data_IF_398426645830
#
_entry.id   IF_398426645830
#
_cell.length_a   1.000
_cell.length_b   1.000
_cell.length_c   1.000
_cell.angle_alpha   90.00
_cell.angle_beta   90.00
_cell.angle_gamma   90.00
#
_symmetry.space_group_name_H-M   'P 1'
#
loop_
_entity.id
_entity.type
_entity.pdbx_description
1 polymer ?
#
# COMPACT_ATOMS: atom_id res chain seq x y z
N UNK A 1 25.46 11.10 -4.30
CA UNK A 1 24.88 8.91 -4.38
C UNK A 1 23.58 9.30 -5.08
N UNK A 2 22.37 9.89 -4.19
CA UNK A 2 20.92 9.48 -5.19
C UNK A 2 21.47 9.62 -6.79
N UNK A 3 21.80 10.33 -6.77
CA UNK A 3 22.07 10.29 -8.30
C UNK A 3 22.45 9.86 -9.15
N UNK A 4 23.78 9.27 -8.61
CA UNK A 4 24.24 8.08 -9.46
C UNK A 4 23.78 6.82 -9.06
N UNK A 5 23.21 6.89 -8.23
CA UNK A 5 22.09 5.50 -8.11
C UNK A 5 21.30 5.13 -8.62
N UNK A 6 20.51 6.51 -9.58
CA UNK A 6 19.59 6.53 -10.27
C UNK A 6 20.20 6.42 -11.75
N UNK A 7 20.81 6.61 -11.92
CA UNK A 7 21.68 5.82 -13.54
C UNK A 7 21.89 5.07 -13.70
N UNK A 8 21.88 3.73 -12.83
CA UNK A 8 21.59 2.45 -13.37
C UNK A 8 21.93 1.93 -12.77
N UNK A 9 22.12 0.53 -12.45
CA UNK A 9 21.67 -0.64 -11.72
C UNK A 9 23.61 -0.78 -11.89
N UNK A 10 24.31 -0.87 -12.36
CA UNK A 10 25.66 -1.33 -12.36
C UNK A 10 26.30 0.20 -11.26
N UNK A 11 25.99 1.68 -11.68
CA UNK A 11 26.43 2.15 -10.97
C UNK A 11 25.96 2.27 -8.80
N UNK A 12 24.51 1.59 -8.71
CA UNK A 12 24.32 1.02 -7.68
C UNK A 12 24.72 -0.13 -7.01
N UNK A 13 25.30 -1.33 -7.87
CA UNK A 13 26.29 -2.25 -7.48
C UNK A 13 27.46 -1.76 -7.25
N UNK A 14 28.13 -1.11 -7.52
CA UNK A 14 29.51 -0.03 -7.55
C UNK A 14 29.48 0.45 -6.15
N UNK A 15 28.31 1.57 -5.60
CA UNK A 15 28.05 2.13 -4.36
C UNK A 15 27.89 0.80 -3.17
N UNK A 16 27.37 0.20 -3.83
CA UNK A 16 27.47 -1.42 -2.52
C UNK A 16 28.51 -1.56 -2.40
N UNK A 17 29.70 -2.01 -3.00
CA UNK A 17 30.32 -2.59 -3.24
C UNK A 17 31.51 -1.69 -2.65
N UNK A 18 31.47 -0.74 -2.71
CA UNK A 18 32.42 0.49 -1.82
C UNK A 18 31.79 1.02 -0.26
N UNK A 19 30.92 0.14 0.26
CA UNK A 19 30.60 -0.22 1.41
C UNK A 19 29.55 1.76 2.07
N UNK A 20 29.44 2.21 0.70
CA UNK A 20 28.12 3.75 1.18
C UNK A 20 27.38 3.51 1.76
N UNK A 21 26.34 2.44 1.63
CA UNK A 21 24.91 1.95 2.50
C UNK A 21 24.97 2.13 3.23
N UNK A 22 25.81 1.36 4.38
CA UNK A 22 26.03 1.04 5.73
C UNK A 22 26.22 2.58 6.28
N UNK A 23 27.37 3.57 5.60
CA UNK A 23 27.33 4.91 6.39
C UNK A 23 26.13 5.66 5.75
N UNK A 24 25.53 5.83 4.84
CA UNK A 24 23.95 6.48 5.00
C UNK A 24 23.34 5.98 5.88
N UNK A 25 23.34 4.62 5.80
CA UNK A 25 22.04 3.88 6.86
C UNK A 25 22.33 4.45 8.29
N UNK A 26 23.38 4.82 9.13
CA UNK A 26 24.32 5.45 9.89
C UNK A 26 23.41 7.02 10.00
N UNK A 27 23.19 7.36 9.19
CA UNK A 27 23.28 8.84 9.24
C UNK A 27 21.45 9.00 9.05
N UNK A 28 20.54 8.18 8.42
CA UNK A 28 19.11 8.18 9.06
C UNK A 28 18.81 7.37 10.00
N UNK A 29 19.70 6.41 10.81
CA UNK A 29 19.47 6.02 12.48
C UNK A 29 19.48 7.33 13.15
N UNK A 30 20.82 8.26 13.08
CA UNK A 30 21.14 9.34 13.57
C UNK A 30 20.20 10.49 13.21
N UNK A 31 19.54 10.76 12.71
CA UNK A 31 18.29 11.14 11.92
C UNK A 31 16.75 11.13 12.96
N UNK A 32 16.98 9.62 12.75
CA UNK A 32 15.80 9.13 13.36
C UNK A 32 15.58 9.60 15.14
N UNK A 33 16.64 9.12 15.50
CA UNK A 33 17.08 9.38 16.99
C UNK A 33 16.86 10.89 17.15
N UNK A 34 17.09 11.62 16.59
CA UNK A 34 16.68 13.23 16.94
C UNK A 34 15.35 13.33 17.10
N UNK A 35 14.22 12.93 16.63
CA UNK A 35 12.93 12.76 16.54
C UNK A 35 12.37 12.11 18.05
N UNK A 36 13.09 11.40 18.84
CA UNK A 36 12.90 10.69 19.75
C UNK A 36 13.90 11.26 21.15
N UNK A 37 14.48 11.95 20.87
CA UNK A 37 15.42 12.66 21.76
C UNK A 37 16.07 11.31 22.59
N UNK A 38 16.92 10.60 21.60
CA UNK A 38 17.47 9.38 22.20
C UNK A 38 18.88 10.19 21.68
N UNK A 39 19.57 9.39 22.27
CA UNK A 39 21.40 9.43 21.36
C UNK A 39 21.36 8.03 20.58
N UNK A 40 22.21 8.35 19.19
CA UNK A 40 22.37 7.38 18.24
C UNK A 40 23.32 6.33 18.73
N UNK A 41 23.03 4.88 18.60
CA UNK A 41 23.58 4.27 19.11
C UNK A 41 25.08 3.61 18.80
N UNK A 42 26.45 4.02 19.49
CA UNK A 42 27.47 3.90 18.83
C UNK A 42 27.98 2.51 18.24
N UNK A 43 27.58 2.15 17.03
CA UNK A 43 27.84 0.75 16.25
C UNK A 43 28.85 0.70 15.14
N UNK A 44 29.69 -0.27 15.11
CA UNK A 44 30.11 -0.78 13.94
C UNK A 44 29.45 -1.02 12.60
N UNK A 45 28.41 -0.63 11.84
CA UNK A 45 27.62 -0.12 11.12
C UNK A 45 28.40 -0.23 9.64
N UNK A 46 29.31 -0.06 9.93
CA UNK A 46 30.48 0.85 8.19
C UNK A 46 31.11 -0.73 7.33
N UNK A 47 30.87 -2.09 7.92
CA UNK A 47 30.97 -3.36 7.02
C UNK A 47 29.49 -3.93 6.61
N UNK A 48 28.55 -3.19 7.90
CA UNK A 48 27.47 -4.94 7.97
C UNK A 48 26.70 -4.59 5.89
N UNK A 49 26.16 -5.99 5.83
CA UNK A 49 25.73 -6.69 4.35
C UNK A 49 24.07 -5.20 5.06
N UNK A 50 23.81 -5.00 4.15
CA UNK A 50 22.31 -4.01 3.74
C UNK A 50 21.30 -4.89 4.34
N UNK A 51 21.41 -6.08 4.35
CA UNK A 51 20.21 -7.07 4.43
C UNK A 51 20.34 -6.94 6.32
N UNK A 52 21.71 -6.96 7.08
CA UNK A 52 21.57 -7.06 8.23
C UNK A 52 21.47 -5.76 9.14
N UNK A 53 21.28 -4.50 8.28
CA UNK A 53 20.74 -3.21 8.83
C UNK A 53 19.23 -3.32 8.93
N UNK A 54 18.59 -4.10 8.67
CA UNK A 54 17.23 -4.06 8.43
C UNK A 54 16.93 -4.96 9.94
N UNK A 55 17.58 -5.95 10.73
CA UNK A 55 17.68 -6.37 11.53
C UNK A 55 17.62 -5.80 12.97
N UNK A 56 17.43 -6.10 13.84
CA UNK A 56 17.04 -5.30 15.03
C UNK A 56 18.67 -5.21 15.37
N UNK A 57 18.23 -4.04 16.15
CA UNK A 57 19.69 -3.71 17.16
C UNK A 57 20.12 -2.15 17.24
N UNK A 58 20.87 -1.83 17.66
CA UNK A 58 21.20 -0.46 18.36
C UNK A 58 20.82 0.83 17.08
N UNK A 59 21.98 0.36 15.37
CA UNK A 59 21.72 0.98 14.77
C UNK A 59 21.08 0.41 13.36
N UNK A 60 19.82 -0.12 13.95
CA UNK A 60 18.66 -0.83 13.09
C UNK A 60 18.23 0.26 11.74
N UNK A 61 18.38 0.34 10.64
CA UNK A 61 17.84 1.19 9.87
C UNK A 61 16.47 0.68 9.52
N UNK A 62 15.88 -0.34 9.72
CA UNK A 62 14.69 -0.87 10.08
C UNK A 62 13.78 -0.02 11.19
N UNK A 63 14.14 -0.01 12.33
CA UNK A 63 13.23 0.82 12.89
C UNK A 63 13.45 2.08 13.06
N UNK A 64 14.67 2.50 12.93
CA UNK A 64 14.89 4.39 12.48
C UNK A 64 13.61 4.55 11.09
N UNK A 65 13.50 3.76 9.91
CA UNK A 65 12.78 4.13 9.34
C UNK A 65 11.15 3.82 9.64
N UNK A 66 10.76 3.29 10.42
CA UNK A 66 9.64 3.03 11.27
C UNK A 66 9.62 4.41 12.12
N UNK A 67 10.22 4.97 12.71
CA UNK A 67 10.46 5.98 13.51
C UNK A 67 10.29 7.45 12.63
N UNK A 68 10.87 6.96 11.76
CA UNK A 68 10.72 8.24 10.32
C UNK A 68 9.09 8.90 10.05
N UNK A 69 9.07 7.53 9.62
CA UNK A 69 7.17 7.54 9.07
C UNK A 69 6.53 7.62 10.27
N UNK A 70 6.63 7.26 11.29
CA UNK A 70 5.80 7.75 12.41
C UNK A 70 5.59 9.28 12.98
N UNK A 71 7.27 10.04 12.75
CA UNK A 71 7.36 11.41 13.39
C UNK A 71 7.96 12.16 12.68
N UNK A 72 8.56 11.76 11.85
CA UNK A 72 9.17 13.25 10.51
C UNK A 72 8.20 14.01 10.03
N UNK A 73 9.02 15.10 9.48
CA UNK A 73 7.72 16.24 8.62
C UNK A 73 7.54 15.29 7.12
N UNK A 74 6.41 15.45 6.33
CA UNK A 74 5.81 14.86 5.29
C UNK A 74 7.01 14.12 4.43
N UNK A 75 7.84 15.44 3.98
CA UNK A 75 8.93 15.50 3.46
C UNK A 75 9.88 13.97 3.27
N UNK A 76 10.46 13.79 4.67
CA UNK A 76 10.89 13.00 5.06
C UNK A 76 10.81 11.37 5.21
N UNK A 77 8.95 11.69 5.88
CA UNK A 77 8.64 10.41 5.95
C UNK A 77 7.90 9.69 4.85
N UNK A 78 7.90 10.74 3.43
CA UNK A 78 7.66 10.34 2.20
C UNK A 78 8.98 9.02 1.64
N UNK A 79 10.30 9.35 1.77
CA UNK A 79 11.55 9.39 1.24
C UNK A 79 11.43 7.80 2.26
N UNK A 80 11.06 7.61 3.48
CA UNK A 80 10.98 6.72 4.66
C UNK A 80 10.34 5.87 4.51
N UNK A 81 9.18 5.90 4.03
CA UNK A 81 8.18 5.79 3.27
C UNK A 81 8.21 4.46 1.76
N UNK A 82 9.24 4.87 1.28
CA UNK A 82 9.03 4.67 -0.37
C UNK A 82 10.72 2.93 0.07
N UNK A 83 11.55 3.54 0.66
CA UNK A 83 12.45 2.64 1.32
C UNK A 83 11.57 0.94 1.90
N UNK A 84 10.44 1.72 2.67
CA UNK A 84 9.76 0.25 3.48
C UNK A 84 8.74 -0.17 2.13
N UNK A 85 8.41 0.63 1.38
CA UNK A 85 7.94 0.19 -0.18
C UNK A 85 8.55 -1.11 -0.87
N UNK A 86 10.24 -0.44 -0.94
CA UNK A 86 10.73 -1.89 -1.41
C UNK A 86 11.24 -3.01 -0.85
N UNK A 87 11.34 -2.53 0.43
CA UNK A 87 11.45 -3.75 1.99
C UNK A 87 10.18 -4.61 1.36
N UNK A 88 8.72 -3.96 1.43
CA UNK A 88 7.97 -4.94 1.68
C UNK A 88 7.49 -5.68 0.39
N UNK A 89 8.02 -5.11 -0.85
CA UNK A 89 8.18 -5.57 -2.10
C UNK A 89 9.34 -6.88 -2.53
N UNK A 90 10.31 -7.33 -1.85
CA UNK A 90 11.05 -8.13 -1.63
C UNK A 90 10.60 -9.73 -1.48
N UNK A 91 10.80 -10.50 -2.72
CA UNK A 91 10.05 -12.24 -2.47
C UNK A 91 10.24 -12.47 -1.11
N UNK A 92 11.47 -12.27 -0.42
CA UNK A 92 11.17 -13.25 1.18
C UNK A 92 11.67 -11.84 1.75
N UNK A 93 10.95 -10.81 2.39
CA UNK A 93 11.59 -9.25 3.09
C UNK A 93 12.17 -10.12 4.54
N UNK A 94 12.61 -10.82 5.08
CA UNK A 94 13.33 -11.86 5.92
C UNK A 94 12.84 -11.16 7.25
N UNK A 95 14.20 -11.54 8.55
CA UNK A 95 13.58 -11.13 9.87
C UNK A 95 13.56 -9.60 9.86
N UNK A 96 14.31 -8.54 9.50
CA UNK A 96 13.69 -7.28 9.59
C UNK A 96 12.34 -7.00 9.22
N UNK A 97 11.84 -7.23 8.36
CA UNK A 97 10.57 -7.02 8.53
C UNK A 97 9.71 -7.20 9.31
N UNK A 98 9.70 -8.71 9.43
CA UNK A 98 8.99 -9.10 10.61
C UNK A 98 9.00 -8.29 12.23
N UNK A 99 10.23 -7.75 12.29
CA UNK A 99 10.51 -6.89 13.13
C UNK A 99 10.14 -5.38 13.15
N UNK A 100 10.23 -4.65 12.12
CA UNK A 100 9.43 -3.26 11.55
C UNK A 100 8.08 -3.35 12.09
N UNK A 101 7.21 -4.66 11.62
CA UNK A 101 5.90 -4.97 11.94
C UNK A 101 5.87 -4.76 13.39
N UNK A 102 6.34 -5.62 13.75
CA UNK A 102 6.61 -6.06 15.77
C UNK A 102 6.57 -4.46 16.19
N UNK A 103 7.34 -3.71 15.72
CA UNK A 103 7.40 -2.33 16.02
C UNK A 103 6.33 -1.10 15.83
N UNK A 104 5.24 -1.55 15.14
CA UNK A 104 3.97 -1.18 14.75
C UNK A 104 4.15 -0.40 13.59
N UNK A 105 4.65 -0.50 12.77
CA UNK A 105 4.97 -0.17 11.62
C UNK A 105 3.42 -0.09 10.70
N UNK A 106 2.72 -1.33 10.97
CA UNK A 106 1.58 -1.14 10.53
C UNK A 106 0.31 0.10 11.11
N UNK A 107 0.14 0.59 12.05
CA UNK A 107 -0.09 1.23 13.13
C UNK A 107 0.32 2.93 12.67
N UNK A 108 1.80 3.09 12.42
CA UNK A 108 2.41 4.33 11.73
C UNK A 108 2.00 4.45 10.35
N UNK A 109 2.06 3.58 9.70
CA UNK A 109 1.87 3.72 7.81
C UNK A 109 0.48 4.23 8.11
N UNK A 110 -0.96 3.34 8.53
CA UNK A 110 -2.24 3.49 9.08
C UNK A 110 -2.61 5.15 9.23
N UNK A 111 -2.07 5.99 10.71
CA UNK A 111 -1.87 6.66 11.20
C UNK A 111 -1.45 7.89 10.11
N UNK A 112 -0.63 7.80 9.57
CA UNK A 112 -0.26 8.85 8.30
C UNK A 112 -0.56 9.02 7.34
N UNK A 113 -1.44 7.41 6.94
CA UNK A 113 -2.27 7.62 6.00
C UNK A 113 -3.58 8.73 5.98
N UNK A 114 -4.04 8.52 7.35
CA UNK A 114 -5.61 9.00 7.69
C UNK A 114 -4.97 10.49 7.92
N UNK A 115 -3.58 10.72 8.45
CA UNK A 115 -3.04 12.59 8.43
C UNK A 115 -2.92 12.93 7.44
N UNK A 116 -2.31 12.65 6.37
CA UNK A 116 -2.28 12.65 4.77
C UNK A 116 -3.50 12.95 3.92
N UNK A 117 -4.58 12.18 4.74
CA UNK A 117 -5.81 12.34 4.00
C UNK A 117 -7.05 13.34 4.93
N UNK A 118 -6.54 13.84 5.81
CA UNK A 118 -7.42 14.20 6.36
C UNK A 118 -8.48 16.00 6.07
N UNK A 119 -7.69 16.96 5.52
CA UNK A 119 -8.40 17.55 4.28
C UNK A 119 -8.86 17.68 3.42
N UNK A 120 -9.17 16.07 2.57
CA UNK A 120 -9.63 15.95 1.41
C UNK A 120 -8.91 15.49 0.44
N UNK A 121 -9.43 14.46 -0.48
CA UNK A 121 -8.14 14.14 -1.49
C UNK A 121 -8.13 14.61 -3.00
N UNK A 122 -9.39 15.13 -3.07
CA UNK A 122 -9.72 16.03 -4.42
C UNK A 122 -8.89 16.65 -5.44
N UNK A 123 -7.93 17.10 -4.63
CA UNK A 123 -6.85 17.84 -5.49
C UNK A 123 -5.36 17.80 -5.10
N UNK A 124 -5.02 16.65 -4.39
CA UNK A 124 -3.66 17.09 -3.38
C UNK A 124 -2.55 16.59 -4.29
N UNK A 125 -1.99 17.53 -4.80
CA UNK A 125 -0.86 17.69 -5.55
C UNK A 125 0.10 17.92 -4.59
N UNK A 126 1.41 18.29 -4.05
CA UNK A 126 2.44 18.39 -3.22
C UNK A 126 2.39 17.03 -2.07
N UNK A 127 2.96 17.67 -0.52
CA UNK A 127 3.91 16.72 0.33
C UNK A 127 2.93 15.80 0.70
N UNK A 128 1.54 15.95 1.06
CA UNK A 128 1.08 15.01 1.52
C UNK A 128 0.21 13.85 0.71
N UNK A 129 0.07 14.47 -0.29
CA UNK A 129 -0.36 13.35 -1.66
C UNK A 129 1.32 12.52 -2.06
N UNK A 130 2.09 13.29 -1.82
CA UNK A 130 3.42 12.19 -2.22
C UNK A 130 3.29 11.23 -1.31
N UNK A 131 3.46 11.63 0.10
CA UNK A 131 3.42 10.71 1.42
C UNK A 131 2.35 9.40 1.29
N UNK A 132 0.84 9.89 1.01
CA UNK A 132 -0.06 9.28 0.60
C UNK A 132 0.50 8.08 -0.10
N UNK A 133 0.63 8.45 -1.46
CA UNK A 133 1.40 7.29 -2.55
C UNK A 133 2.14 6.56 -1.91
N UNK A 134 3.18 6.89 -1.52
CA UNK A 134 4.16 6.21 -0.51
C UNK A 134 3.85 4.96 0.37
N UNK A 135 2.95 5.55 1.20
CA UNK A 135 2.42 4.81 2.28
C UNK A 135 1.35 3.27 1.57
N UNK A 136 0.87 4.02 0.84
CA UNK A 136 -0.51 2.99 -0.15
C UNK A 136 0.45 2.05 -0.39
N UNK A 137 1.52 2.01 -0.82
CA UNK A 137 2.44 1.32 -2.09
C UNK A 137 2.99 -0.04 -0.87
N UNK A 138 3.58 0.61 0.19
CA UNK A 138 3.83 -0.07 1.51
C UNK A 138 2.78 -0.67 1.82
N UNK A 139 1.70 -0.13 2.45
CA UNK A 139 0.50 -1.12 3.41
C UNK A 139 -0.20 -1.94 2.09
N UNK A 140 -0.09 -1.51 0.66
CA UNK A 140 -1.03 -2.32 -0.69
C UNK A 140 0.15 -3.95 -0.30
N UNK A 141 1.29 -4.08 -0.33
CA UNK A 141 2.55 -5.05 -0.25
C UNK A 141 2.44 -5.59 1.02
N UNK A 142 2.29 -5.00 2.39
CA UNK A 142 1.93 -5.50 3.74
C UNK A 142 0.76 -6.60 3.70
N UNK A 143 -0.28 -5.64 2.86
CA UNK A 143 -1.68 -7.08 2.79
C UNK A 143 -1.55 -7.76 1.46
N UNK A 144 -1.04 -7.64 0.78
CA UNK A 144 -0.46 -8.85 -0.36
C UNK A 144 0.32 -9.84 -0.11
N UNK A 145 1.28 -9.75 1.21
CA UNK A 145 1.67 -10.54 1.91
C UNK A 145 1.04 -11.95 2.35
N UNK A 146 -0.18 -10.81 2.85
CA UNK A 146 -1.57 -12.33 3.78
C UNK A 146 -1.44 -12.65 4.67
N UNK A 147 -0.69 -11.83 5.93
CA UNK A 147 -0.43 -12.02 7.09
C UNK A 147 -2.07 -11.42 8.01
N UNK A 148 -2.66 -12.38 7.98
CA UNK A 148 -3.64 -11.94 8.71
C UNK A 148 -3.79 -11.94 9.83
N UNK A 149 -2.93 -12.47 10.64
CA UNK A 149 -2.55 -12.15 12.02
C UNK A 149 -2.33 -10.68 12.83
N UNK A 150 -1.00 -10.18 11.66
CA UNK A 150 -0.46 -8.97 11.52
C UNK A 150 -1.53 -7.80 10.93
N UNK A 151 -2.98 -8.12 9.94
CA UNK A 151 -3.38 -7.64 9.67
C UNK A 151 -4.75 -6.92 10.30
N UNK A 152 -4.95 -8.45 11.17
CA UNK A 152 -6.44 -7.70 12.18
C UNK A 152 -6.52 -6.67 12.50
N UNK A 153 -5.59 -5.48 13.18
CA UNK A 153 -6.50 -4.72 13.71
C UNK A 153 -6.94 -3.74 12.03
N UNK A 154 -6.85 -3.95 11.44
CA UNK A 154 -6.91 -3.05 10.15
C UNK A 154 -8.35 -2.93 9.50
N UNK A 155 -8.75 -4.52 9.82
CA UNK A 155 -9.68 -5.67 9.70
C UNK A 155 -11.06 -5.21 10.43
N UNK A 156 -10.64 -4.34 12.12
CA UNK A 156 -11.46 -4.51 13.04
C UNK A 156 -12.37 -3.10 13.15
N UNK A 157 -12.74 -2.66 14.16
CA UNK A 157 -13.00 -1.14 14.63
C UNK A 157 -12.06 0.08 14.27
N UNK A 158 -10.41 -0.20 15.18
CA UNK A 158 -9.71 0.27 14.94
C UNK A 158 -9.06 0.88 13.67
N UNK A 159 -9.52 -0.52 13.10
CA UNK A 159 -9.24 -0.02 10.97
C UNK A 159 -10.19 0.80 10.26
N UNK A 160 -11.24 1.10 10.63
CA UNK A 160 -11.97 2.21 10.06
C UNK A 160 -11.64 3.25 9.33
N UNK A 161 -11.15 4.10 10.22
CA UNK A 161 -10.46 5.17 9.79
C UNK A 161 -9.81 5.27 8.55
N UNK A 162 -9.05 4.09 8.70
CA UNK A 162 -7.93 3.80 7.75
C UNK A 162 -8.76 3.07 5.93
N UNK A 163 -9.30 2.67 6.30
CA UNK A 163 -10.52 1.79 5.45
C UNK A 163 -10.92 3.11 5.06
N UNK A 164 -11.49 3.77 5.36
CA UNK A 164 -12.18 5.43 4.84
C UNK A 164 -11.10 6.23 4.50
N UNK A 165 -10.09 6.36 5.09
CA UNK A 165 -8.86 6.91 4.15
C UNK A 165 -8.61 6.22 2.55
N UNK A 166 -8.47 5.19 3.04
CA UNK A 166 -8.62 3.98 1.57
C UNK A 166 -9.55 4.67 0.28
N UNK A 167 -10.65 4.80 0.46
CA UNK A 167 -12.10 4.79 0.11
C UNK A 167 -11.83 6.35 -0.51
N UNK A 168 -11.65 7.20 0.25
CA UNK A 168 -11.07 8.87 -0.71
C UNK A 168 -10.54 8.76 -1.21
N UNK A 169 -8.79 7.92 -1.14
CA UNK A 169 -8.08 8.13 -1.95
C UNK A 169 -8.67 7.49 -3.56
N UNK A 170 -9.13 6.08 -3.55
CA UNK A 170 -10.10 5.67 -4.46
C UNK A 170 -10.66 6.93 -5.26
N UNK A 171 -11.43 7.93 -4.88
CA UNK A 171 -12.35 8.95 -5.84
C UNK A 171 -11.47 9.84 -5.75
N UNK A 172 -10.09 9.84 -5.65
CA UNK A 172 -8.87 11.01 -5.53
C UNK A 172 -8.76 11.53 -7.18
N UNK A 173 -8.89 12.80 -7.81
CA UNK A 173 -8.35 12.94 -9.35
C UNK A 173 -6.86 12.50 -9.67
N UNK A 174 -6.08 11.85 -8.83
CA UNK A 174 -4.77 11.69 -8.76
C UNK A 174 -4.93 10.51 -9.48
N UNK A 175 -4.55 9.42 -10.95
CA UNK A 175 -4.65 8.44 -10.79
C UNK A 175 -3.67 7.33 -9.92
N UNK A 176 -2.38 8.26 -9.62
CA UNK A 176 -1.64 7.20 -8.69
C UNK A 176 -2.16 6.80 -7.57
N UNK A 177 -2.98 7.87 -6.64
CA UNK A 177 -3.79 7.79 -5.71
C UNK A 177 -4.69 6.70 -5.69
N UNK A 178 -5.45 6.99 -6.65
CA UNK A 178 -6.69 6.25 -7.01
C UNK A 178 -6.04 4.65 -7.15
N UNK A 179 -5.01 4.11 -8.09
CA UNK A 179 -4.58 2.98 -8.45
C UNK A 179 -4.24 2.11 -6.97
N UNK A 180 -3.30 2.89 -6.11
CA UNK A 180 -2.79 2.31 -5.02
C UNK A 180 -3.90 2.09 -3.91
N UNK A 181 -4.75 2.85 -4.22
CA UNK A 181 -5.68 3.30 -3.22
C UNK A 181 -6.69 1.26 -3.47
N UNK A 182 -7.01 1.61 -4.92
CA UNK A 182 -8.03 0.19 -5.41
C UNK A 182 -7.04 -0.77 -4.95
N UNK A 183 -5.98 -1.02 -5.35
CA UNK A 183 -4.92 -2.01 -5.09
C UNK A 183 -4.74 -2.84 -3.80
N UNK A 184 -4.71 -1.34 -2.66
CA UNK A 184 -4.93 -1.95 -1.65
C UNK A 184 -5.91 -2.86 -1.26
N UNK A 185 -7.26 -2.03 -1.51
CA UNK A 185 -8.66 -2.36 -0.92
C UNK A 185 -8.70 -3.90 -1.59
N UNK A 186 -8.44 -3.87 -2.89
CA UNK A 186 -8.41 -5.42 -3.81
C UNK A 186 -7.51 -6.66 -3.03
N UNK A 187 -6.45 -6.30 -2.50
CA UNK A 187 -5.71 -7.34 -1.51
C UNK A 187 -6.74 -7.74 -0.32
N UNK A 188 -6.86 -6.61 0.32
CA UNK A 188 -8.22 -6.75 1.25
C UNK A 188 -8.97 -7.51 1.22
N UNK A 189 -9.87 -7.62 0.86
CA UNK A 189 -10.98 -8.21 0.17
C UNK A 189 -10.68 -9.36 -0.41
N UNK A 190 -9.66 -9.24 -0.99
CA UNK A 190 -9.16 -11.16 -1.56
C UNK A 190 -7.85 -11.88 0.27
N UNK A 191 -8.26 -11.05 1.16
CA UNK A 191 -7.56 -11.88 2.24
C UNK A 191 -8.31 -13.16 2.83
N UNK A 192 -7.61 -14.21 2.94
CA UNK A 192 -8.42 -15.87 3.27
C UNK A 192 -9.96 -15.17 3.62
N UNK A 193 -11.14 -16.05 3.85
CA UNK A 193 -12.34 -15.49 4.55
C UNK A 193 -12.86 -14.59 4.52
N UNK A 194 -14.11 -14.15 5.04
CA UNK A 194 -14.89 -13.33 4.70
C UNK A 194 -14.53 -11.88 5.69
N UNK A 195 -13.73 -11.84 6.43
CA UNK A 195 -13.53 -11.00 7.62
C UNK A 195 -12.92 -9.76 6.69
N UNK A 196 -12.10 -9.88 5.79
CA UNK A 196 -11.77 -8.84 4.32
C UNK A 196 -12.71 -8.16 3.74
N UNK A 197 -13.38 -8.51 2.82
CA UNK A 197 -14.39 -8.37 1.82
C UNK A 197 -15.61 -7.51 3.05
N UNK A 198 -16.09 -7.94 4.05
CA UNK A 198 -16.98 -7.67 4.97
C UNK A 198 -16.40 -5.89 5.25
N UNK A 199 -14.94 -6.22 5.80
CA UNK A 199 -14.59 -4.72 6.62
C UNK A 199 -14.42 -4.11 5.14
N UNK A 200 -14.15 -4.50 3.85
CA UNK A 200 -13.87 -2.92 2.98
C UNK A 200 -15.41 -2.98 2.21
N UNK A 201 -16.25 -3.74 2.48
CA UNK A 201 -17.90 -3.30 1.91
C UNK A 201 -18.79 -2.61 3.27
N UNK A 202 -18.32 -2.62 4.36
CA UNK A 202 -18.88 -1.55 5.32
C UNK A 202 -17.74 -0.91 5.43
N UNK A 203 -16.52 -0.11 4.62
CA UNK A 203 -15.92 1.32 5.14
C UNK A 203 -16.52 2.13 3.51
N UNK A 204 -17.93 1.50 2.84
CA UNK A 204 -18.08 2.05 1.72
C UNK A 204 -17.57 2.09 0.54
N UNK A 205 -16.38 1.07 0.57
CA UNK A 205 -15.07 1.07 -0.72
C UNK A 205 -16.12 0.59 -2.15
N UNK A 206 -17.02 -0.70 -1.68
CA UNK A 206 -17.72 -0.77 -3.21
C UNK A 206 -18.34 0.43 -3.82
N UNK A 207 -19.43 1.60 -3.28
CA UNK A 207 -19.54 2.81 -4.44
C UNK A 207 -18.53 3.57 -4.57
N UNK A 208 -17.23 3.92 -3.68
CA UNK A 208 -16.06 4.72 -4.00
C UNK A 208 -15.04 3.92 -5.56
N UNK A 209 -15.24 2.93 -5.25
CA UNK A 209 -14.83 1.80 -6.72
C UNK A 209 -15.61 1.50 -7.93
N UNK A 210 -16.86 1.66 -7.89
CA UNK A 210 -17.78 1.99 -8.86
C UNK A 210 -18.20 3.42 -9.06
N UNK A 211 -17.93 4.39 -8.40
CA UNK A 211 -17.62 5.93 -8.64
C UNK A 211 -16.31 5.66 -9.77
N UNK A 212 -15.12 5.23 -9.40
CA UNK A 212 -13.76 5.76 -9.89
C UNK A 212 -13.71 4.83 -11.08
N UNK A 213 -14.43 3.34 -11.07
CA UNK A 213 -13.96 2.72 -12.54
C UNK A 213 -15.17 3.80 -13.35
N UNK A 214 -16.10 4.33 -13.08
CA UNK A 214 -17.31 4.97 -14.38
C UNK A 214 -16.67 5.96 -14.74
N UNK A 215 -15.61 6.80 -14.08
CA UNK A 215 -14.55 7.98 -14.18
C UNK A 215 -13.67 7.62 -15.41
N UNK A 216 -13.18 5.69 -15.33
CA UNK A 216 -12.36 5.71 -16.23
C UNK A 216 -10.59 6.13 -15.62
N UNK A 217 -9.74 6.07 -16.46
CA UNK A 217 -7.99 6.22 -16.31
C UNK A 217 -7.23 5.70 -16.67
N UNK A 218 -6.11 5.64 -16.91
CA UNK A 218 -4.89 4.55 -17.30
C UNK A 218 -5.40 2.93 -17.46
N UNK A 219 -5.25 2.20 -18.17
CA UNK A 219 -5.23 0.89 -18.18
C UNK A 219 -5.50 0.15 -16.61
N UNK A 220 -3.91 0.21 -15.91
CA UNK A 220 -3.43 0.11 -14.58
C UNK A 220 -4.36 0.13 -14.08
N UNK A 221 -5.01 1.37 -13.39
CA UNK A 221 -5.84 1.92 -12.72
C UNK A 221 -6.90 0.96 -13.20
N UNK A 222 -7.88 1.46 -14.11
CA UNK A 222 -9.10 0.80 -13.99
C UNK A 222 -8.91 -1.52 -13.75
N UNK A 223 -8.10 -1.96 -13.96
CA UNK A 223 -7.83 -2.87 -14.24
C UNK A 223 -7.59 -3.25 -12.33
N UNK A 224 -7.25 -2.32 -11.52
CA UNK A 224 -6.35 -2.49 -10.21
C UNK A 224 -7.97 -2.38 -9.10
N UNK A 225 -9.24 -1.34 -9.75
CA UNK A 225 -10.43 -0.86 -9.49
C UNK A 225 -10.91 -2.61 -9.88
N UNK A 226 -11.06 -3.05 -10.58
CA UNK A 226 -11.66 -4.21 -11.02
C UNK A 226 -11.58 -5.33 -10.69
N UNK A 227 -10.25 -5.60 -9.99
CA UNK A 227 -9.21 -6.50 -9.31
C UNK A 227 -10.18 -6.36 -7.80
N UNK A 228 -10.30 -4.94 -7.24
CA UNK A 228 -10.88 -5.25 -6.23
C UNK A 228 -12.09 -5.24 -5.84
N UNK A 229 -12.92 -4.56 -7.00
CA UNK A 229 -14.63 -5.17 -7.16
C UNK A 229 -14.14 -7.27 -7.48
N UNK A 230 -13.72 -7.38 -8.31
CA UNK A 230 -14.09 -9.05 -8.52
C UNK A 230 -13.74 -9.67 -6.99
N UNK A 231 -12.65 -9.44 -6.47
CA UNK A 231 -12.69 -9.80 -4.60
C UNK A 231 -13.55 -9.25 -3.88
N UNK A 232 -14.63 -8.66 -3.80
CA UNK A 232 -15.36 -8.19 -3.11
C UNK A 232 -16.37 -9.02 -3.43
N UNK A 233 -16.35 -9.14 -4.93
CA UNK A 233 -17.73 -10.19 -5.09
C UNK A 233 -17.16 -12.29 -5.17
N UNK A 234 -16.14 -12.25 -4.72
CA UNK A 234 -15.59 -13.53 -4.75
C UNK A 234 -15.70 -13.62 -2.71
N UNK A 235 -15.80 -12.94 -2.01
CA UNK A 235 -16.54 -13.10 -0.28
C UNK A 235 -15.35 -13.87 0.16
N UNK A 236 -13.99 -13.75 -0.20
CA UNK A 236 -12.95 -14.39 1.24
C UNK A 236 -12.70 -15.74 0.22
N UNK A 237 -13.30 -16.16 -1.23
CA UNK A 237 -12.41 -17.03 -2.13
C UNK A 237 -13.00 -18.84 -1.59
N UNK A 238 -14.17 -18.97 -2.08
CA UNK A 238 -14.46 -20.83 -2.10
C UNK A 238 -14.57 -20.62 -3.49
N UNK A 239 -14.20 -19.76 -4.27
CA UNK A 239 -14.27 -20.02 -6.25
C UNK A 239 -16.09 -19.78 -6.49
N UNK A 240 -16.39 -19.72 -5.95
CA UNK A 240 -18.42 -19.71 -6.47
C UNK A 240 -18.95 -18.33 -6.84
N UNK A 241 -18.45 -17.21 -5.93
CA UNK A 241 -18.38 -15.81 -5.52
C UNK A 241 -19.57 -15.64 -4.39
N UNK A 242 -20.04 -14.56 -4.06
CA UNK A 242 -20.99 -14.53 -2.96
C UNK A 242 -22.18 -13.61 -4.08
N UNK A 243 -23.03 -14.59 -4.13
CA UNK A 243 -24.49 -14.04 -5.19
C UNK A 243 -24.78 -12.92 -4.46
N UNK A 244 -24.79 -12.12 -2.91
CA UNK A 244 -25.52 -11.53 -2.26
C UNK A 244 -24.27 -10.26 -2.82
N UNK A 245 -23.26 -10.18 -2.45
CA UNK A 245 -22.00 -9.03 -2.69
C UNK A 245 -22.17 -8.83 -4.01
N UNK A 246 -22.30 -9.99 -5.13
CA UNK A 246 -22.58 -9.72 -6.78
C UNK A 246 -23.85 -8.56 -6.90
N UNK A 247 -25.23 -9.06 -6.24
CA UNK A 247 -26.15 -8.76 -6.48
C UNK A 247 -25.80 -6.86 -6.09
N UNK A 248 -25.56 -6.59 -4.74
CA UNK A 248 -25.58 -5.43 -3.98
C UNK A 248 -24.23 -4.79 -5.28
N UNK A 249 -23.53 -5.10 -5.53
CA UNK A 249 -22.18 -4.44 -6.76
C UNK A 249 -23.18 -3.79 -7.65
N UNK A 250 -23.91 -4.69 -8.34
CA UNK A 250 -24.64 -4.79 -9.79
C UNK A 250 -26.10 -3.53 -9.70
N UNK A 251 -26.33 -3.74 -8.29
CA UNK A 251 -27.40 -3.17 -7.76
C UNK A 251 -27.41 -1.39 -6.79
N UNK A 252 -26.04 -1.18 -6.90
CA UNK A 252 -25.74 0.08 -6.53
C UNK A 252 -25.58 1.18 -7.29
N UNK A 253 -25.60 2.70 -6.45
CA UNK A 253 -25.31 3.79 -7.42
C UNK A 253 -24.39 3.61 -7.97
N UNK A 254 -23.93 4.27 -9.10
CA UNK A 254 -23.39 4.11 -9.93
C UNK A 254 -22.63 2.81 -10.59
N UNK A 255 -23.25 2.46 -10.52
CA UNK A 255 -22.97 0.65 -11.33
C UNK A 255 -23.49 0.62 -13.12
N UNK A 256 -24.19 1.37 -13.39
CA UNK A 256 -24.05 1.60 -14.70
C UNK A 256 -23.27 2.13 -15.30
N UNK A 257 -22.86 2.75 -15.00
CA UNK A 257 -21.69 4.03 -15.89
C UNK A 257 -20.29 3.10 -15.30
N UNK A 258 -19.89 2.25 -13.89
CA UNK A 258 -19.02 1.27 -14.13
C UNK A 258 -19.44 -0.04 -14.75
N UNK A 259 -20.54 -0.66 -15.20
CA UNK A 259 -20.61 -1.65 -15.88
C UNK A 259 -20.32 -1.55 -17.34
N UNK A 260 -20.61 -0.19 -18.31
CA UNK A 260 -19.91 0.06 -19.28
C UNK A 260 -18.66 0.37 -19.74
N UNK A 261 -17.72 0.45 -18.59
CA UNK A 261 -16.15 0.58 -18.82
C UNK A 261 -15.68 -1.02 -18.51
N UNK A 262 -16.31 -1.85 -17.21
CA UNK A 262 -16.08 -3.10 -17.40
C UNK A 262 -16.24 -3.90 -18.51
N UNK A 263 -17.70 -3.47 -19.46
CA UNK A 263 -17.85 -4.41 -20.43
C UNK A 263 -16.36 -4.43 -21.44
N UNK A 264 -16.48 -2.97 -21.96
CA UNK A 264 -14.93 -2.28 -22.37
C UNK A 264 -13.99 -3.20 -22.09
N UNK A 265 -13.26 -3.13 -20.93
CA UNK A 265 -12.18 -4.05 -20.43
C UNK A 265 -12.14 -5.28 -20.37
N UNK A 266 -13.67 -5.98 -20.76
CA UNK A 266 -14.06 -7.49 -21.27
C UNK A 266 -13.49 -7.67 -22.24
N UNK A 267 -13.36 -6.56 -23.43
CA UNK A 267 -12.97 -6.83 -24.67
C UNK A 267 -11.43 -6.03 -25.30
N UNK A 268 -10.70 -5.54 -23.53
CA UNK A 268 -9.51 -5.55 -23.59
C UNK A 268 -8.63 -6.46 -24.35
N UNK A 269 -7.19 -6.01 -25.05
CA UNK A 269 -6.21 -7.27 -25.19
C UNK A 269 -5.84 -7.99 -24.02
N UNK A 270 -5.59 -6.98 -22.98
CA UNK A 270 -4.95 -7.73 -21.93
C UNK A 270 -6.05 -8.73 -21.03
N UNK A 271 -5.48 -10.21 -21.51
CA UNK A 271 -5.91 -11.13 -20.82
C UNK A 271 -6.73 -11.18 -19.67
N UNK A 272 -5.39 -10.98 -18.77
CA UNK A 272 -5.89 -10.80 -17.15
C UNK A 272 -7.29 -9.72 -16.86
N UNK A 273 -7.21 -8.61 -17.10
CA UNK A 273 -8.18 -7.58 -17.23
C UNK A 273 -9.70 -8.04 -17.82
N UNK A 274 -9.35 -9.03 -19.00
CA UNK A 274 -10.66 -9.84 -19.73
C UNK A 274 -11.08 -10.89 -18.78
N UNK A 275 -10.28 -11.44 -18.17
CA UNK A 275 -10.76 -12.80 -17.20
C UNK A 275 -11.60 -12.00 -15.99
N UNK A 276 -10.81 -10.57 -15.15
CA UNK A 276 -11.51 -10.62 -14.11
C UNK A 276 -13.10 -9.72 -14.58
N UNK A 277 -12.69 -8.82 -15.72
CA UNK A 277 -14.12 -7.91 -16.18
C UNK A 277 -15.36 -9.56 -16.32
N UNK A 278 -15.03 -10.63 -17.05
CA UNK A 278 -15.75 -11.89 -17.64
C UNK A 278 -16.34 -12.12 -15.77
N UNK A 279 -15.17 -12.17 -15.13
CA UNK A 279 -15.51 -13.02 -13.50
C UNK A 279 -16.57 -12.14 -13.00
N UNK A 280 -16.71 -10.51 -12.89
CA UNK A 280 -17.76 -9.73 -12.53
C UNK A 280 -18.57 -9.82 -13.30
N UNK A 281 -19.11 -9.99 -14.37
CA UNK A 281 -20.28 -10.11 -15.76
C UNK A 281 -20.40 -11.71 -15.62
N UNK A 282 -20.13 -12.94 -15.51
CA UNK A 282 -20.58 -14.18 -15.88
C UNK A 282 -21.61 -14.80 -14.40
N UNK A 283 -21.08 -13.58 -13.43
CA UNK A 283 -21.47 -14.34 -11.65
C UNK A 283 -22.77 -13.26 -11.72
N UNK A 284 -22.96 -12.23 -12.94
CA UNK A 284 -24.07 -11.25 -12.48
C UNK A 284 -25.49 -11.87 -13.44
#
# INVERSE_FOLDING_TARGET
MGNLAADGRELRRRLVAAGVVPLLARRVVESAAMFCGEEAGDGDAESAPVQALLCPGPTSLGLALVRLVRLAPPALATEAAWLLACCASAPDPGPGWAAMLDEGLLEAACARLRCAVAGGVATRRGPAGALAQALLRTLGHMVAAGDAARLRPLLMEEGRGTLHALCSCVESVDQGLRGEAAWTLGNLAGLPGREGAEAVAQAGAVQALLRAMGRGGALAVRHAILHALANVCAGGGDGRGDAAAIQWVLTHAGAKEALVEIAAMAACADAQSAALALQVRCQA
#
